data_IF_467195004030
#
_entry.id   IF_467195004030
#
_cell.length_a   1.000
_cell.length_b   1.000
_cell.length_c   1.000
_cell.angle_alpha   90.00
_cell.angle_beta   90.00
_cell.angle_gamma   90.00
#
_symmetry.space_group_name_H-M   'P 1'
#
loop_
_entity.id
_entity.type
_entity.pdbx_description
1 polymer ?
#
# COMPACT_ATOMS: atom_id res chain seq x y z
N UNK A 1 12.09 -6.52 6.89
CA UNK A 1 13.49 -6.83 6.64
C UNK A 1 14.15 -6.93 5.74
N UNK A 2 15.33 -7.05 5.28
CA UNK A 2 16.15 -7.03 3.85
C UNK A 2 17.44 -8.00 4.55
N UNK A 3 18.16 -8.34 3.36
CA UNK A 3 19.24 -9.08 3.70
C UNK A 3 19.84 -8.94 2.10
N UNK A 4 21.06 -9.21 2.29
CA UNK A 4 21.92 -9.39 1.14
C UNK A 4 21.69 -10.94 0.57
N UNK A 5 21.77 -10.79 -0.48
CA UNK A 5 21.10 -11.80 -1.44
C UNK A 5 22.13 -13.12 -1.63
N UNK A 6 23.59 -12.64 -1.03
CA UNK A 6 25.33 -13.47 -1.11
C UNK A 6 25.78 -12.97 0.08
N UNK A 7 26.29 -13.97 0.23
CA UNK A 7 26.86 -14.17 1.67
C UNK A 7 28.36 -14.30 0.61
N UNK A 8 29.39 -13.37 1.43
CA UNK A 8 30.86 -13.29 0.54
C UNK A 8 31.49 -14.48 1.77
N UNK A 9 31.25 -15.32 2.21
CA UNK A 9 32.24 -16.09 3.23
C UNK A 9 31.69 -17.18 3.17
N UNK A 10 32.67 -18.12 4.11
CA UNK A 10 32.33 -19.48 4.66
C UNK A 10 31.30 -19.85 5.65
N UNK A 11 30.99 -18.38 6.32
CA UNK A 11 30.21 -18.56 7.30
C UNK A 11 28.07 -18.36 7.40
N UNK A 12 28.00 -18.75 6.02
CA UNK A 12 26.41 -18.62 6.00
C UNK A 12 26.06 -16.96 5.66
N UNK A 13 24.76 -17.21 6.03
CA UNK A 13 23.33 -15.93 6.17
C UNK A 13 23.23 -16.49 7.41
N UNK A 14 23.24 -15.39 8.73
CA UNK A 14 22.68 -15.60 9.91
C UNK A 14 21.65 -14.69 10.12
N UNK A 15 21.08 -14.87 11.74
CA UNK A 15 20.55 -13.55 12.15
C UNK A 15 20.82 -12.38 12.37
N UNK A 16 21.96 -12.54 12.39
CA UNK A 16 23.16 -10.81 12.40
C UNK A 16 22.86 -10.04 10.63
N UNK A 17 22.99 -10.93 9.29
CA UNK A 17 22.67 -10.78 8.39
C UNK A 17 21.47 -9.88 8.04
N UNK A 18 20.67 -9.99 8.84
CA UNK A 18 19.27 -9.45 8.18
C UNK A 18 19.41 -7.91 9.23
N UNK A 19 18.34 -6.88 8.05
CA UNK A 19 18.77 -5.61 8.32
C UNK A 19 17.39 -4.67 8.74
N UNK A 20 17.01 -3.68 9.04
CA UNK A 20 16.10 -3.29 8.89
C UNK A 20 15.48 -3.43 7.51
N UNK A 21 14.33 -2.97 7.61
CA UNK A 21 13.41 -2.23 6.01
C UNK A 21 12.47 -1.44 6.49
N UNK A 22 11.63 -0.54 5.66
CA UNK A 22 10.90 0.60 5.81
C UNK A 22 9.41 -0.46 6.09
N UNK A 23 8.67 0.75 6.83
CA UNK A 23 7.06 -0.17 7.28
C UNK A 23 7.34 -1.06 8.40
N UNK A 24 6.38 -1.30 8.89
CA UNK A 24 5.79 -1.83 10.06
C UNK A 24 5.07 -3.35 9.86
N UNK A 25 3.82 -3.89 10.72
CA UNK A 25 3.66 -5.18 10.62
C UNK A 25 2.40 -5.01 9.37
N UNK A 26 2.51 -6.30 9.14
CA UNK A 26 2.10 -6.44 7.48
C UNK A 26 1.53 -5.52 6.23
N UNK A 27 2.89 -5.73 6.52
CA UNK A 27 3.13 -4.40 4.73
C UNK A 27 3.83 -4.88 3.54
N UNK A 28 2.93 -4.47 2.38
CA UNK A 28 3.73 -4.03 0.92
C UNK A 28 5.10 -2.94 1.69
N UNK A 29 6.17 -3.71 0.47
CA UNK A 29 7.49 -2.78 0.55
C UNK A 29 7.49 -2.78 -1.68
N UNK A 30 7.53 -1.21 -1.55
CA UNK A 30 7.91 -0.67 -2.86
C UNK A 30 8.88 0.03 -3.21
N UNK A 31 10.06 -0.15 -3.94
CA UNK A 31 11.38 0.65 -4.09
C UNK A 31 11.20 0.66 -5.74
N UNK A 32 12.55 1.74 -5.84
CA UNK A 32 13.16 1.36 -7.51
C UNK A 32 14.10 0.16 -7.56
N UNK A 33 14.02 -0.88 -8.04
CA UNK A 33 15.56 -1.20 -8.39
C UNK A 33 16.29 -1.47 -8.82
N UNK A 34 16.44 0.05 -9.54
CA UNK A 34 17.75 0.55 -9.70
C UNK A 34 18.26 1.52 -9.28
N UNK A 35 17.98 1.86 -8.56
CA UNK A 35 17.79 2.59 -7.27
C UNK A 35 17.08 2.71 -5.51
N UNK A 36 17.81 1.51 -5.11
CA UNK A 36 16.85 1.06 -3.92
C UNK A 36 17.22 1.65 -2.77
N UNK A 37 17.65 3.21 -2.55
CA UNK A 37 18.22 4.26 -1.76
C UNK A 37 16.74 3.86 -0.55
N UNK A 38 15.95 4.40 -1.77
CA UNK A 38 14.76 4.82 -1.00
C UNK A 38 13.84 3.72 -0.96
N UNK A 39 13.04 3.27 0.10
CA UNK A 39 12.03 1.89 0.26
C UNK A 39 10.93 3.00 1.08
N UNK A 40 9.60 2.30 0.37
CA UNK A 40 8.40 2.80 0.67
C UNK A 40 8.08 1.62 1.50
N UNK A 41 7.31 1.66 2.60
CA UNK A 41 6.91 0.38 3.49
C UNK A 41 5.51 0.84 4.38
N UNK A 42 4.74 -0.41 4.30
CA UNK A 42 3.29 0.12 5.17
C UNK A 42 3.24 -0.43 5.75
N UNK A 43 1.90 -0.21 6.80
CA UNK A 43 1.92 -0.94 7.77
C UNK A 43 0.37 -0.49 8.12
N UNK A 44 -0.35 -0.72 9.07
CA UNK A 44 -1.59 -0.39 9.51
C UNK A 44 -2.24 0.81 9.32
N UNK A 45 -3.71 0.56 8.85
CA UNK A 45 -4.18 2.40 8.73
C UNK A 45 -3.53 3.11 7.60
N UNK A 46 -3.13 2.71 6.97
CA UNK A 46 -2.13 2.79 5.49
C UNK A 46 -1.20 3.61 5.55
N UNK A 47 -0.63 3.69 7.06
CA UNK A 47 0.57 4.47 7.34
C UNK A 47 1.70 3.90 6.37
N UNK A 48 2.44 4.94 5.89
CA UNK A 48 3.62 4.18 4.95
C UNK A 48 5.11 5.40 5.48
N UNK A 49 5.65 4.42 5.32
CA UNK A 49 7.45 5.04 6.01
C UNK A 49 8.04 4.73 4.67
N UNK A 50 9.14 6.22 4.19
CA UNK A 50 9.75 5.91 3.12
C UNK A 50 11.25 5.87 3.77
N UNK A 51 12.11 5.02 4.00
CA UNK A 51 13.47 4.86 4.74
C UNK A 51 14.53 5.00 3.66
N UNK A 52 15.01 6.10 3.97
CA UNK A 52 16.31 6.59 3.20
C UNK A 52 17.52 5.43 3.98
N UNK A 53 18.18 4.66 2.67
CA UNK A 53 19.48 3.66 3.51
C UNK A 53 20.82 4.60 3.68
N UNK A 54 21.22 5.73 2.98
CA UNK A 54 22.01 6.19 2.60
C UNK A 54 22.21 7.01 4.53
N UNK A 55 21.05 7.76 4.65
CA UNK A 55 20.77 8.35 5.60
C UNK A 55 20.38 7.56 7.36
N UNK A 56 19.96 6.24 6.93
CA UNK A 56 19.15 5.13 7.78
C UNK A 56 18.07 6.32 8.75
N UNK A 57 17.38 6.94 7.90
CA UNK A 57 16.34 7.51 8.60
C UNK A 57 15.20 7.90 7.76
N UNK A 58 14.14 7.16 8.34
CA UNK A 58 12.58 7.49 7.84
C UNK A 58 11.60 8.23 8.04
N UNK A 59 10.73 8.73 7.23
CA UNK A 59 10.04 9.74 7.04
C UNK A 59 8.73 9.37 7.08
N UNK A 60 7.43 9.44 7.85
CA UNK A 60 6.10 8.95 7.69
C UNK A 60 5.85 9.88 6.37
N UNK A 61 4.82 9.23 5.51
CA UNK A 61 4.39 10.04 3.97
C UNK A 61 3.04 9.41 3.63
N UNK A 62 2.51 9.24 4.85
CA UNK A 62 1.14 8.30 4.93
C UNK A 62 -0.12 9.34 4.27
N UNK A 63 -0.43 8.71 3.25
CA UNK A 63 -1.51 9.66 2.69
C UNK A 63 -2.37 10.80 2.92
N UNK A 64 -3.07 10.46 4.43
CA UNK A 64 -4.05 11.22 5.42
C UNK A 64 -3.67 10.94 6.62
N UNK A 65 -3.20 11.79 7.11
CA UNK A 65 -2.38 11.43 8.66
C UNK A 65 -3.22 12.01 9.60
N UNK A 66 -4.91 10.83 9.18
CA UNK A 66 -5.90 10.77 10.50
C UNK A 66 -5.45 9.43 11.27
N UNK A 67 -5.62 9.48 12.26
CA UNK A 67 -5.83 8.28 13.40
C UNK A 67 -7.43 7.78 13.22
N UNK A 68 -7.42 6.50 12.62
CA UNK A 68 -8.53 5.60 12.51
C UNK A 68 -8.94 4.51 13.59
N UNK A 69 -8.08 5.02 14.36
CA UNK A 69 -8.15 4.05 15.86
C UNK A 69 -9.75 4.08 16.49
N UNK A 70 -10.67 3.08 16.51
CA UNK A 70 -12.04 3.24 17.14
C UNK A 70 -12.95 3.54 15.75
N UNK A 71 -12.86 4.61 14.99
CA UNK A 71 -13.57 5.13 13.73
C UNK A 71 -14.49 3.60 12.82
N UNK A 72 -15.40 4.04 12.70
CA UNK A 72 -16.31 2.74 11.68
C UNK A 72 -15.86 3.01 10.09
N UNK A 73 -15.67 2.32 8.84
CA UNK A 73 -15.06 2.11 8.05
C UNK A 73 -15.68 2.84 7.19
N UNK A 74 -17.06 2.92 7.40
CA UNK A 74 -17.67 3.87 6.59
C UNK A 74 -17.16 5.72 6.37
N UNK A 75 -17.12 5.71 7.61
CA UNK A 75 -16.87 7.69 8.16
C UNK A 75 -15.31 7.58 8.00
N UNK A 76 -14.26 6.36 7.23
CA UNK A 76 -12.75 6.80 6.87
C UNK A 76 -12.74 7.77 5.66
N UNK A 77 -11.56 8.74 5.80
CA UNK A 77 -11.30 9.26 4.28
C UNK A 77 -11.23 7.86 3.46
N UNK A 78 -9.57 7.00 3.54
CA UNK A 78 -9.48 6.20 3.32
C UNK A 78 -9.63 5.09 4.52
N UNK A 79 -10.07 3.98 3.61
CA UNK A 79 -10.52 2.40 4.09
C UNK A 79 -9.15 1.88 3.51
N UNK A 80 -8.33 1.02 4.48
CA UNK A 80 -7.31 0.46 4.38
C UNK A 80 -7.36 -1.06 5.10
N UNK A 81 -6.65 -2.27 4.60
CA UNK A 81 -6.64 -3.77 5.32
C UNK A 81 -5.34 -3.92 5.41
N UNK A 82 -4.97 -4.81 6.92
CA UNK A 82 -4.02 -5.23 7.27
C UNK A 82 -2.55 -5.32 5.80
N UNK A 83 -3.04 -5.43 4.93
CA UNK A 83 -1.86 -5.41 3.35
C UNK A 83 -2.49 -4.43 2.85
N UNK A 84 -2.96 -2.70 2.53
CA UNK A 84 -2.64 -2.69 1.98
C UNK A 84 -1.60 -2.10 0.87
N UNK A 85 -1.79 -2.28 0.06
CA UNK A 85 -0.88 -2.47 -1.29
C UNK A 85 -0.23 -1.50 -1.67
N UNK A 86 1.23 -1.22 -2.00
CA UNK A 86 1.88 -0.49 -2.05
C UNK A 86 2.80 -0.75 -3.70
N UNK A 87 2.84 -0.43 -4.47
CA UNK A 87 3.70 -0.69 -5.71
C UNK A 87 4.52 0.78 -6.05
N UNK A 88 5.67 -0.11 -6.79
CA UNK A 88 6.58 0.91 -7.53
C UNK A 88 6.22 0.96 -8.97
N UNK A 89 6.06 2.25 -10.01
CA UNK A 89 5.48 2.06 -11.25
C UNK A 89 6.84 1.60 -11.93
N UNK A 90 7.10 0.71 -12.56
CA UNK A 90 7.91 0.45 -13.56
C UNK A 90 8.47 1.45 -14.46
N UNK A 91 7.12 2.34 -15.35
CA UNK A 91 7.17 2.95 -16.00
C UNK A 91 7.17 4.22 -15.79
N UNK A 92 7.21 4.92 -14.38
CA UNK A 92 7.41 6.60 -14.08
C UNK A 92 8.07 5.95 -12.87
N UNK A 93 9.58 5.93 -13.24
CA UNK A 93 10.10 5.83 -11.93
C UNK A 93 9.96 6.62 -10.90
N UNK A 94 9.49 7.77 -10.16
CA UNK A 94 9.44 8.40 -9.23
C UNK A 94 7.80 8.49 -8.67
N UNK A 95 6.95 7.24 -9.35
CA UNK A 95 5.62 7.02 -8.88
C UNK A 95 5.61 6.02 -8.68
N UNK A 96 4.67 6.19 -7.54
CA UNK A 96 3.90 5.42 -6.97
C UNK A 96 3.03 5.15 -6.13
N UNK A 97 2.03 4.01 -6.10
CA UNK A 97 0.58 3.94 -5.95
C UNK A 97 0.37 2.75 -4.74
N UNK A 98 -1.00 3.75 -4.18
CA UNK A 98 -1.47 2.25 -2.84
C UNK A 98 -2.76 2.55 -3.10
N UNK A 99 -3.24 1.40 -2.42
CA UNK A 99 -4.62 0.96 -2.56
C UNK A 99 -5.34 1.38 -1.38
N UNK A 100 -6.48 1.95 -1.19
CA UNK A 100 -7.29 2.09 -0.33
C UNK A 100 -9.08 1.41 -1.04
N UNK A 101 -9.55 2.52 -0.51
CA UNK A 101 -10.75 1.97 -1.71
C UNK A 101 -11.08 2.59 -2.86
N UNK A 102 -10.01 3.68 -3.26
CA UNK A 102 -9.68 4.68 -4.54
C UNK A 102 -7.83 3.81 -4.61
N UNK A 103 -7.16 4.16 -5.54
CA UNK A 103 -6.38 4.07 -6.04
C UNK A 103 -5.50 5.63 -5.56
N UNK A 104 -4.76 5.43 -4.75
CA UNK A 104 -3.92 6.72 -4.57
C UNK A 104 -2.23 6.24 -5.60
N UNK A 105 -1.99 8.17 -6.16
CA UNK A 105 -0.63 7.84 -6.63
C UNK A 105 0.16 9.00 -5.85
N UNK A 106 1.63 8.84 -5.33
CA UNK A 106 2.40 9.50 -5.86
C UNK A 106 3.16 10.27 -6.66
N UNK A 107 4.29 11.22 -7.05
CA UNK A 107 5.26 11.37 -7.59
C UNK A 107 6.57 11.64 -7.10
N UNK A 108 6.38 12.10 -5.63
CA UNK A 108 7.07 13.21 -5.05
C UNK A 108 7.70 12.07 -3.65
N UNK A 109 7.96 10.65 -3.76
CA UNK A 109 8.17 10.00 -2.23
C UNK A 109 7.04 10.34 -1.27
N UNK A 110 5.94 10.06 -1.92
CA UNK A 110 4.25 9.84 -0.64
C UNK A 110 4.60 11.88 -0.06
N UNK A 111 5.19 12.42 -0.38
CA UNK A 111 4.66 13.91 0.50
C UNK A 111 3.53 14.32 -0.03
N UNK A 112 3.07 13.96 -1.50
CA UNK A 112 1.88 14.43 -1.73
C UNK A 112 0.79 12.79 -2.82
N UNK A 113 -0.19 12.65 -2.40
CA UNK A 113 -1.29 11.85 -2.96
C UNK A 113 -2.70 12.16 -3.28
N UNK A 114 -2.94 11.83 -4.55
CA UNK A 114 -3.75 12.12 -5.60
C UNK A 114 -4.80 10.63 -5.45
N UNK A 115 -5.87 10.99 -5.23
CA UNK A 115 -7.24 9.71 -5.69
C UNK A 115 -6.75 9.77 -7.36
N UNK A 116 -6.42 8.34 -7.96
CA UNK A 116 -6.21 8.67 -9.17
C UNK A 116 -7.67 7.44 -9.93
N UNK A 117 -8.70 7.14 -9.26
CA UNK A 117 -9.91 6.38 -9.40
C UNK A 117 -10.74 6.92 -8.18
N UNK A 118 -12.13 6.33 -9.26
CA UNK A 118 -13.03 6.24 -7.89
C UNK A 118 -12.96 5.11 -7.02
N UNK A 119 -14.31 5.33 -6.40
CA UNK A 119 -14.50 4.03 -5.37
C UNK A 119 -14.45 2.21 -6.25
N UNK A 120 -13.52 1.67 -5.96
CA UNK A 120 -13.05 0.39 -7.23
C UNK A 120 -13.50 -0.41 -5.92
N UNK A 121 -14.65 -0.43 -5.13
CA UNK A 121 -15.49 -1.50 -4.26
C UNK A 121 -16.71 -1.23 -4.63
N UNK A 122 -17.11 -2.40 -3.77
CA UNK A 122 -18.91 -2.28 -3.75
C UNK A 122 -19.16 -1.47 -2.91
N UNK A 123 -18.88 -0.97 -2.07
CA UNK A 123 -18.99 0.14 -1.22
C UNK A 123 -20.22 0.14 -0.27
N UNK A 124 -20.31 -1.27 -0.02
CA UNK A 124 -21.59 -1.39 0.73
C UNK A 124 -21.23 -1.11 2.71
N UNK A 125 -21.96 -0.18 2.49
CA UNK A 125 -21.88 0.86 3.84
C UNK A 125 -22.51 -0.30 4.98
N UNK A 126 -23.69 -1.02 5.27
CA UNK A 126 -23.84 -1.92 6.20
C UNK A 126 -22.97 -2.99 6.31
N UNK A 127 -21.48 -3.23 5.84
CA UNK A 127 -20.72 -3.98 6.03
C UNK A 127 -19.23 -3.21 6.40
N UNK A 128 -19.82 -2.04 6.44
CA UNK A 128 -18.44 -1.03 6.92
C UNK A 128 -18.39 -0.49 8.42
N UNK A 129 -19.17 -1.34 9.14
CA UNK A 129 -19.08 -1.04 10.91
C UNK A 129 -17.74 -1.13 11.41
N UNK A 130 -18.03 -1.24 12.48
CA UNK A 130 -16.90 -1.13 13.66
C UNK A 130 -15.85 -2.46 12.76
N UNK A 131 -15.14 -2.80 13.13
CA UNK A 131 -14.06 -3.80 13.25
C UNK A 131 -13.78 -4.41 14.31
N UNK A 132 -13.60 -5.79 14.59
CA UNK A 132 -13.37 -6.02 15.72
C UNK A 132 -14.66 -7.23 15.62
N UNK A 133 -14.29 -8.34 17.44
CA UNK A 133 -15.68 -9.18 16.94
C UNK A 133 -16.80 -8.37 18.26
N UNK A 134 -17.98 -9.04 18.12
CA UNK A 134 -19.19 -8.21 18.91
C UNK A 134 -18.54 -8.18 20.53
N UNK A 135 -17.64 -8.80 21.26
CA UNK A 135 -17.08 -9.05 22.51
C UNK A 135 -16.05 -7.79 22.41
N UNK A 136 -15.12 -7.10 21.44
CA UNK A 136 -14.00 -6.06 21.48
C UNK A 136 -14.16 -4.74 20.47
N UNK A 137 -14.63 -3.72 21.16
CA UNK A 137 -14.57 -2.41 20.35
C UNK A 137 -13.33 -2.28 19.96
N UNK A 138 -12.46 -3.11 19.40
CA UNK A 138 -10.73 -2.88 19.29
C UNK A 138 -10.88 -2.79 17.52
N UNK A 139 -11.86 -1.57 17.12
CA UNK A 139 -11.06 -0.81 15.56
C UNK A 139 -10.04 -0.84 15.69
N UNK A 140 -8.99 -1.20 15.34
CA UNK A 140 -7.63 -1.01 15.01
C UNK A 140 -7.17 -0.13 13.51
N UNK A 141 -8.05 -0.18 12.53
CA UNK A 141 -8.13 1.01 11.32
C UNK A 141 -7.79 0.09 10.34
N UNK A 142 -7.91 -1.51 10.92
CA UNK A 142 -6.61 -2.68 9.55
C UNK A 142 -8.02 -3.45 9.01
N UNK A 143 -8.90 -3.95 9.39
CA UNK A 143 -9.74 -4.92 9.44
C UNK A 143 -11.23 -4.03 8.21
N UNK A 144 -10.94 -3.69 7.64
CA UNK A 144 -11.99 -2.82 7.20
C UNK A 144 -12.29 -3.67 5.69
N UNK A 145 -13.02 -3.59 5.42
CA UNK A 145 -14.57 -4.02 4.41
C UNK A 145 -14.48 -3.22 3.07
N UNK A 146 -14.48 -3.53 2.16
CA UNK A 146 -14.84 -2.45 0.57
C UNK A 146 -13.10 -2.11 0.74
N UNK A 147 -11.94 -2.78 0.32
CA UNK A 147 -10.57 -2.14 0.60
C UNK A 147 -9.67 -2.66 -1.37
N UNK A 148 -8.90 -2.13 -1.35
CA UNK A 148 -8.43 -3.06 -2.47
C UNK A 148 -7.24 -3.97 -1.54
N UNK A 149 -7.46 -4.85 -2.03
CA UNK A 149 -6.54 -6.25 -1.79
C UNK A 149 -5.15 -6.41 -2.71
N UNK A 150 -5.01 -5.76 -4.05
CA UNK A 150 -4.23 -5.82 -4.67
C UNK A 150 -3.78 -4.74 -5.44
N UNK A 151 -2.82 -4.49 -5.96
CA UNK A 151 -3.11 -3.12 -7.46
C UNK A 151 -1.51 -4.09 -8.17
N UNK A 152 -2.08 -3.73 -9.86
CA UNK A 152 -0.33 -4.54 -10.30
C UNK A 152 -0.90 -3.61 -11.59
N UNK A 153 0.84 -3.05 -12.03
CA UNK A 153 0.61 -2.47 -13.06
C UNK A 153 1.25 -3.15 -13.98
N UNK A 154 1.08 -3.09 -15.38
CA UNK A 154 1.22 -4.22 -16.82
C UNK A 154 2.73 -4.18 -16.44
N UNK A 155 3.81 -5.15 -16.73
CA UNK A 155 4.95 -5.14 -16.83
C UNK A 155 5.90 -4.55 -18.31
N UNK A 156 4.55 -4.80 -19.11
CA UNK A 156 4.84 -4.29 -20.78
C UNK A 156 4.33 -3.48 -21.50
N UNK A 157 3.15 -2.75 -20.74
CA UNK A 157 2.42 -1.87 -21.92
C UNK A 157 2.24 -0.95 -20.31
N UNK A 158 2.78 0.72 -20.53
CA UNK A 158 2.46 1.88 -19.70
C UNK A 158 1.01 1.89 -19.81
N UNK A 159 0.79 2.53 -18.48
CA UNK A 159 -0.85 2.94 -18.19
C UNK A 159 -1.38 1.80 -17.81
N UNK A 160 -1.15 0.84 -17.82
CA UNK A 160 -2.30 -0.36 -18.16
C UNK A 160 -1.80 -0.64 -16.53
N UNK A 161 -3.20 -0.36 -15.81
CA UNK A 161 -2.90 -0.61 -14.11
C UNK A 161 -4.64 -1.73 -13.86
N UNK A 162 -4.35 -2.43 -13.24
CA UNK A 162 -5.14 -3.88 -12.59
C UNK A 162 -5.49 -4.08 -11.11
N UNK A 163 -6.37 -3.71 -10.58
CA UNK A 163 -7.07 -3.83 -9.16
C UNK A 163 -7.91 -4.93 -8.83
N UNK A 164 -7.46 -5.17 -7.23
CA UNK A 164 -8.60 -6.81 -6.94
C UNK A 164 -9.22 -6.24 -5.76
N UNK A 165 -9.98 -5.95 -5.02
CA UNK A 165 -10.24 -5.44 -3.67
C UNK A 165 -11.24 -6.95 -3.17
N UNK A 166 -11.06 -6.87 -1.92
CA UNK A 166 -11.54 -7.71 -0.63
C UNK A 166 -12.67 -7.96 -1.04
N UNK A 167 -14.09 -6.96 -1.43
CA UNK A 167 -15.49 -7.50 -1.67
C UNK A 167 -15.72 -8.23 -3.01
N UNK A 168 -14.58 -8.43 -4.35
CA UNK A 168 -14.84 -9.45 -4.99
C UNK A 168 -14.66 -8.61 -6.46
N UNK A 169 -14.46 -7.54 -6.37
CA UNK A 169 -14.49 -6.67 -7.70
C UNK A 169 -13.15 -6.70 -8.29
N UNK A 170 -13.16 -6.25 -9.57
CA UNK A 170 -11.76 -6.41 -10.27
C UNK A 170 -12.23 -5.01 -11.04
N UNK A 171 -10.74 -4.22 -11.55
CA UNK A 171 -11.05 -3.27 -12.04
C UNK A 171 -9.79 -2.79 -13.06
N UNK A 172 -9.91 -2.65 -14.46
CA UNK A 172 -8.30 -2.36 -15.27
C UNK A 172 -8.49 -1.19 -15.79
N UNK A 173 -7.29 -0.30 -15.59
CA UNK A 173 -7.32 1.03 -16.47
C UNK A 173 -6.75 0.57 -17.51
N UNK A 174 -6.77 1.38 -18.45
CA UNK A 174 -5.60 1.27 -19.68
C UNK A 174 -5.00 2.41 -20.44
N UNK A 175 -5.53 3.50 -19.72
CA UNK A 175 -4.93 5.15 -20.01
C UNK A 175 -4.57 5.98 -18.73
N UNK A 176 -3.86 5.11 -18.26
CA UNK A 176 -3.00 5.87 -16.75
C UNK A 176 -3.66 6.27 -15.74
N UNK A 177 -4.61 5.59 -15.68
CA UNK A 177 -5.93 5.53 -14.43
C UNK A 177 -7.26 6.91 -14.86
N UNK A 178 -7.05 7.25 -16.33
CA UNK A 178 -8.16 8.42 -16.52
C UNK A 178 -9.67 7.35 -16.95
N UNK A 179 -9.61 6.64 -17.15
CA UNK A 179 -11.04 5.38 -17.01
C UNK A 179 -10.86 4.52 -16.56
N UNK A 180 -12.15 3.41 -15.48
CA UNK A 180 -11.61 2.43 -14.86
C UNK A 180 -12.87 1.71 -15.76
N UNK A 181 -12.42 0.53 -15.94
CA UNK A 181 -13.83 -0.31 -16.33
C UNK A 181 -13.56 -1.94 -14.97
N UNK A 182 -15.26 -2.10 -15.14
CA UNK A 182 -15.38 -3.33 -14.03
C UNK A 182 -14.87 -4.50 -14.88
N UNK A 183 -14.36 -5.43 -14.73
CA UNK A 183 -13.85 -6.71 -15.46
C UNK A 183 -14.09 -8.47 -14.41
N UNK A 184 -14.85 -7.66 -13.54
CA UNK A 184 -15.37 -8.58 -12.82
C UNK A 184 -15.92 -10.28 -13.44
#
# INVERSE_FOLDING_TARGET
>A
MRIAHRELGSGGISTNSWTYSAGGESAFLAFNPDDPRYVLGGSYQGTIEVLDYKASAGTNVMAAPIQYLGMDAKDMKYRFNWNAPIIWSKHEPNTYYHGSQHLLKTTDMGKTWKEVSPDLTRNEKEKQGKGGGPYTNEAVGAENYGTLSYVIESPSEKGVIWTGSDDGLVYVTRDNATTWQNVT
#
